data_IF_113935445790
#
_entry.id   IF_113935445790
#
_cell.length_a   1.000
_cell.length_b   1.000
_cell.length_c   1.000
_cell.angle_alpha   90.00
_cell.angle_beta   90.00
_cell.angle_gamma   90.00
#
_symmetry.space_group_name_H-M   'P 1'
#
loop_
_entity.id
_entity.type
_entity.pdbx_description
1 polymer ?
#
# COMPACT_ATOMS: atom_id res chain seq x y z
N UNK A 1 -5.63 1.94 -12.14
CA UNK A 1 -4.97 3.16 -11.21
C UNK A 1 -5.00 2.65 -10.23
N UNK A 2 -3.20 3.17 -9.60
CA UNK A 2 -2.99 2.46 -8.39
C UNK A 2 -2.51 3.64 -7.61
N UNK A 3 -2.92 3.65 -6.02
CA UNK A 3 -2.90 4.63 -5.43
C UNK A 3 -2.83 4.42 -4.14
N UNK A 4 -2.54 5.04 -2.82
CA UNK A 4 -3.15 4.86 -1.61
C UNK A 4 -4.33 4.96 -1.17
N UNK A 5 -4.58 4.29 -0.28
CA UNK A 5 -6.08 3.96 0.04
C UNK A 5 -6.30 4.77 1.77
N UNK A 6 -5.14 4.45 2.17
CA UNK A 6 -4.64 5.36 3.46
C UNK A 6 -2.75 5.43 3.47
N UNK A 7 -2.89 6.82 3.57
CA UNK A 7 -1.32 7.54 3.46
C UNK A 7 -0.78 7.08 5.07
N UNK A 8 0.63 7.38 5.15
CA UNK A 8 1.05 7.15 6.21
C UNK A 8 1.04 7.89 7.06
N UNK A 9 0.85 8.73 8.26
CA UNK A 9 1.08 9.65 9.01
C UNK A 9 2.17 10.54 8.44
N UNK A 10 1.90 12.20 8.50
CA UNK A 10 2.86 12.85 8.09
C UNK A 10 4.36 12.93 8.87
N UNK A 11 3.68 12.84 10.01
CA UNK A 11 4.82 12.97 11.08
C UNK A 11 4.83 11.39 12.39
N UNK A 12 5.98 10.57 12.52
CA UNK A 12 6.09 9.61 13.21
C UNK A 12 7.48 9.07 14.01
N UNK A 13 6.91 8.07 14.87
CA UNK A 13 8.23 8.34 15.96
C UNK A 13 9.11 7.12 14.93
N UNK A 14 10.15 7.05 15.06
CA UNK A 14 11.50 5.78 14.35
C UNK A 14 10.91 4.62 15.62
N UNK A 15 11.06 3.49 14.74
CA UNK A 15 11.13 2.22 15.11
C UNK A 15 9.46 2.08 16.23
N UNK A 16 8.86 2.82 15.69
CA UNK A 16 7.27 2.52 16.20
C UNK A 16 6.35 2.22 15.16
N UNK A 17 5.20 1.17 14.62
CA UNK A 17 4.83 0.82 13.85
C UNK A 17 3.88 1.89 13.36
N UNK A 18 3.57 2.54 11.70
CA UNK A 18 3.16 2.94 10.97
C UNK A 18 1.45 2.97 11.47
N UNK A 19 0.71 4.22 12.51
CA UNK A 19 -0.61 4.07 12.62
C UNK A 19 -1.13 5.45 11.73
N UNK A 20 -1.97 5.47 10.84
CA UNK A 20 -2.68 3.89 10.49
C UNK A 20 -2.09 3.27 9.48
N UNK A 21 -2.11 1.83 9.32
CA UNK A 21 -1.64 1.25 8.54
C UNK A 21 -1.75 1.73 6.93
N UNK A 22 -0.71 1.74 6.69
CA UNK A 22 -0.54 2.06 5.35
C UNK A 22 -1.04 0.83 3.81
N UNK A 23 -2.10 1.65 3.57
CA UNK A 23 -2.51 0.76 2.16
C UNK A 23 -3.12 1.29 1.16
N UNK A 24 -2.46 0.47 -0.27
CA UNK A 24 -2.74 0.80 -1.33
C UNK A 24 -4.37 0.39 -1.98
N UNK A 25 -4.56 0.74 -2.89
CA UNK A 25 -5.82 0.31 -3.66
C UNK A 25 -5.20 0.22 -5.59
N UNK A 26 -6.11 -0.53 -5.90
CA UNK A 26 -6.13 -1.01 -7.09
C UNK A 26 -7.70 -0.83 -7.90
N UNK A 27 -7.55 0.61 -8.37
CA UNK A 27 -8.95 0.36 -9.14
C UNK A 27 -8.70 0.34 -10.60
N UNK A 28 -10.04 -0.19 -11.13
CA UNK A 28 -9.74 -0.65 -12.97
C UNK A 28 -11.25 -0.79 -13.41
N UNK A 29 -11.08 -0.12 -14.77
CA UNK A 29 -12.58 0.28 -15.35
C UNK A 29 -13.02 -1.72 -15.68
N UNK A 30 -12.18 -2.27 -16.10
CA UNK A 30 -12.38 -3.85 -16.45
C UNK A 30 -12.55 -4.46 -15.07
N UNK A 31 -12.60 -6.19 -15.39
CA UNK A 31 -12.53 -6.91 -14.50
C UNK A 31 -11.49 -7.49 -14.32
N UNK A 32 -10.69 -7.45 -13.37
CA UNK A 32 -9.51 -8.18 -13.21
C UNK A 32 -9.48 -9.36 -11.94
N UNK A 33 -10.75 -9.77 -11.64
CA UNK A 33 -10.50 -10.70 -9.89
C UNK A 33 -10.04 -11.96 -10.72
N UNK A 34 -9.75 -12.16 -11.72
CA UNK A 34 -8.73 -13.74 -12.40
C UNK A 34 -7.67 -13.17 -12.06
N UNK A 35 -6.95 -11.87 -12.85
CA UNK A 35 -5.71 -11.59 -12.19
C UNK A 35 -4.90 -11.20 -11.37
N UNK A 36 -5.51 -11.16 -10.30
CA UNK A 36 -5.36 -10.53 -8.85
C UNK A 36 -4.31 -11.75 -8.40
N UNK A 37 -4.61 -12.97 -8.36
CA UNK A 37 -4.33 -13.76 -8.04
C UNK A 37 -2.31 -13.93 -8.24
N UNK A 38 -2.01 -12.79 -9.42
CA UNK A 38 -0.67 -13.10 -10.09
C UNK A 38 -0.04 -11.43 -9.38
N UNK A 39 -1.04 -10.93 -8.90
CA UNK A 39 -0.76 -9.51 -8.69
C UNK A 39 -0.11 -9.21 -7.07
N UNK A 40 0.61 -8.50 -6.92
CA UNK A 40 1.45 -8.19 -5.49
C UNK A 40 2.31 -7.17 -5.39
N UNK A 41 2.09 -6.24 -4.29
CA UNK A 41 2.20 -5.15 -4.08
C UNK A 41 3.64 -4.57 -3.15
N UNK A 42 4.86 -4.00 -3.26
CA UNK A 42 5.70 -4.02 -3.04
C UNK A 42 6.21 -2.77 -1.91
N UNK A 43 6.45 -2.77 -0.90
CA UNK A 43 6.59 -1.18 0.21
C UNK A 43 8.07 -1.00 -0.07
N UNK A 44 8.61 -0.01 -0.51
CA UNK A 44 9.88 0.61 -0.35
C UNK A 44 10.03 1.82 0.31
N UNK A 45 11.42 2.28 1.51
CA UNK A 45 11.18 3.45 1.77
C UNK A 45 12.71 4.37 0.71
N UNK A 46 11.56 5.58 -0.03
CA UNK A 46 12.66 6.81 -0.65
C UNK A 46 13.05 7.71 0.63
N UNK A 47 14.12 7.72 0.65
CA UNK A 47 14.69 9.58 0.73
C UNK A 47 14.33 10.54 0.27
N UNK A 48 13.85 11.40 1.11
CA UNK A 48 13.18 12.48 0.62
C UNK A 48 13.47 13.36 -0.13
N UNK A 49 15.13 13.81 0.16
CA UNK A 49 16.20 14.63 -0.40
C UNK A 49 16.98 13.86 -1.51
N UNK A 50 17.51 13.00 -1.55
CA UNK A 50 18.29 12.09 -2.72
C UNK A 50 17.66 11.66 -3.79
N UNK A 51 16.01 11.21 -3.44
CA UNK A 51 15.70 9.98 -4.24
C UNK A 51 16.12 8.31 -3.82
N UNK A 52 16.88 8.41 -3.00
CA UNK A 52 17.66 6.83 -2.99
C UNK A 52 16.63 6.21 -2.09
N UNK A 53 16.39 4.51 -2.59
CA UNK A 53 15.40 3.53 -1.95
C UNK A 53 16.46 3.27 -0.93
N UNK A 54 16.10 3.29 0.34
CA UNK A 54 16.54 2.38 1.25
C UNK A 54 16.34 1.11 2.10
N UNK A 55 17.00 0.48 1.86
CA UNK A 55 16.22 -1.20 2.02
C UNK A 55 16.19 -1.37 3.22
N UNK A 56 17.49 -1.13 4.21
CA UNK A 56 17.75 -1.50 5.82
C UNK A 56 16.82 -0.82 6.75
N UNK A 57 16.31 0.49 5.97
CA UNK A 57 15.74 1.40 7.31
C UNK A 57 13.73 1.07 7.35
N UNK A 58 13.48 0.03 6.39
CA UNK A 58 11.93 0.01 6.42
C UNK A 58 12.24 -1.39 6.88
N UNK A 59 11.45 -1.76 7.68
CA UNK A 59 10.72 -2.99 8.53
C UNK A 59 9.29 -3.31 9.05
N UNK A 60 9.02 -4.47 9.27
CA UNK A 60 7.68 -5.16 8.85
C UNK A 60 7.23 -6.10 7.64
N UNK A 61 5.89 -5.95 7.35
CA UNK A 61 5.34 -6.25 6.37
C UNK A 61 5.64 -5.66 5.37
N UNK A 62 6.55 -5.96 4.33
CA UNK A 62 7.14 -5.20 3.13
C UNK A 62 6.42 -5.75 1.47
N UNK A 63 5.89 -6.59 1.39
CA UNK A 63 5.09 -7.38 0.63
C UNK A 63 3.83 -7.50 0.97
N UNK A 64 2.73 -7.37 -0.30
CA UNK A 64 1.18 -8.04 0.13
C UNK A 64 0.57 -8.69 -0.85
N UNK A 65 0.28 -9.69 -0.70
CA UNK A 65 -0.49 -9.81 -2.01
C UNK A 65 -2.07 -9.45 -2.53
N UNK A 66 -2.44 -9.17 -3.15
CA UNK A 66 -4.15 -8.22 -3.46
C UNK A 66 -5.13 -8.63 -3.06
N UNK A 67 -5.80 -8.39 -2.37
CA UNK A 67 -6.79 -8.82 -1.75
C UNK A 67 -8.41 -8.01 -2.30
N UNK A 68 -9.57 -8.81 -2.94
CA UNK A 68 -10.42 -8.35 -3.44
C UNK A 68 -11.47 -7.32 -2.87
N UNK A 69 -11.40 -6.54 -3.20
CA UNK A 69 -12.88 -6.02 -2.87
C UNK A 69 -14.41 -5.92 -3.50
N UNK A 70 -14.93 -6.36 -2.74
CA UNK A 70 -16.48 -6.75 -3.05
C UNK A 70 -17.16 -4.98 -4.15
N UNK A 71 -17.73 -5.76 -5.28
CA UNK A 71 -18.20 -4.47 -5.97
C UNK A 71 -19.70 -4.33 -5.21
N UNK A 72 -19.21 -2.79 -4.97
CA UNK A 72 -20.78 -3.19 -3.85
C UNK A 72 -21.91 -2.36 -4.59
N UNK A 73 -22.07 -1.89 -5.24
CA UNK A 73 -22.80 -2.02 -6.35
C UNK A 73 -24.37 -0.70 -6.18
N UNK A 74 -23.41 0.36 -5.20
CA UNK A 74 -24.02 1.69 -5.24
C UNK A 74 -23.68 2.58 -6.28
N UNK A 75 -24.13 1.99 -7.30
CA UNK A 75 -24.21 3.06 -8.38
C UNK A 75 -23.44 4.44 -8.72
N UNK A 76 -22.27 4.23 -8.87
CA UNK A 76 -21.44 5.17 -9.05
C UNK A 76 -21.17 5.26 -10.77
N UNK A 77 -21.31 5.79 -11.48
CA UNK A 77 -21.11 6.16 -13.29
C UNK A 77 -19.88 6.17 -13.15
N UNK A 78 -18.77 5.70 -12.04
CA UNK A 78 -17.46 5.94 -12.31
C UNK A 78 -16.62 4.81 -13.36
N UNK A 79 -16.20 5.66 -14.19
CA UNK A 79 -15.43 4.79 -15.05
C UNK A 79 -14.21 4.01 -14.66
N UNK A 80 -14.21 4.17 -13.20
CA UNK A 80 -13.32 3.37 -12.68
C UNK A 80 -13.52 2.85 -11.11
N UNK A 81 -13.26 2.06 -11.33
CA UNK A 81 -14.16 1.30 -9.64
C UNK A 81 -12.47 0.79 -8.88
N UNK A 82 -12.99 0.30 -6.96
CA UNK A 82 -11.85 0.11 -6.60
C UNK A 82 -12.15 -1.47 -6.63
N UNK A 83 -10.75 -2.23 -7.14
CA UNK A 83 -11.10 -3.73 -7.23
C UNK A 83 -10.37 -4.50 -6.29
N UNK A 84 -9.38 -3.53 -5.97
CA UNK A 84 -8.57 -4.39 -4.84
C UNK A 84 -7.62 -3.46 -3.42
N UNK A 85 -7.27 -3.89 -2.65
CA UNK A 85 -6.09 -3.42 -1.59
C UNK A 85 -4.87 -4.42 -1.98
N UNK A 86 -4.25 -3.47 -0.59
CA UNK A 86 -3.06 -4.44 0.05
C UNK A 86 -2.49 -3.68 0.79
N UNK A 87 -2.17 -4.32 2.00
CA UNK A 87 -2.51 -3.86 3.48
C UNK A 87 -0.66 -4.03 3.65
N UNK A 88 -0.35 -3.20 4.58
CA UNK A 88 0.95 -3.01 5.24
C UNK A 88 1.09 -2.80 6.45
N UNK A 89 0.50 -3.66 7.56
CA UNK A 89 -0.16 -3.22 9.03
C UNK A 89 0.76 -3.00 9.66
N UNK A 90 1.97 -3.30 9.45
CA UNK A 90 2.98 -3.17 10.36
C UNK A 90 4.47 -2.26 9.89
N UNK A 91 4.52 -1.63 8.79
CA UNK A 91 5.80 -1.09 8.41
C UNK A 91 6.53 -0.06 9.67
N UNK A 92 7.60 -0.01 9.88
CA UNK A 92 8.03 0.63 11.09
C UNK A 92 8.84 1.46 10.06
N UNK A 93 9.85 3.02 10.63
CA UNK A 93 11.21 2.73 10.12
C UNK A 93 11.63 3.31 10.55
N UNK A 94 13.11 2.92 10.80
CA UNK A 94 14.13 2.91 12.10
C UNK A 94 14.58 4.06 12.37
N UNK A 95 15.02 5.36 11.23
CA UNK A 95 16.08 6.35 11.43
C UNK A 95 15.24 7.73 11.10
N UNK A 96 15.36 8.96 12.26
CA UNK A 96 14.94 9.66 11.99
C UNK A 96 15.74 11.02 10.60
N UNK A 97 14.73 11.38 9.73
CA UNK A 97 14.66 11.86 8.25
C UNK A 97 13.43 12.33 7.83
N UNK A 98 13.43 12.48 6.48
CA UNK A 98 12.18 12.91 5.76
C UNK A 98 11.91 11.53 4.42
N UNK A 99 11.30 11.22 4.48
CA UNK A 99 11.11 9.91 3.64
C UNK A 99 9.77 10.00 2.51
N UNK A 100 9.60 9.50 1.71
CA UNK A 100 8.10 8.79 1.44
C UNK A 100 8.48 6.87 1.28
N UNK A 101 6.99 6.67 1.16
CA UNK A 101 7.09 5.26 1.07
C UNK A 101 6.27 5.21 0.01
N UNK A 102 6.91 4.38 -1.21
CA UNK A 102 6.78 3.76 -2.65
C UNK A 102 5.98 2.68 -2.59
N UNK A 103 4.73 2.23 -3.03
CA UNK A 103 4.28 1.27 -3.32
C UNK A 103 4.43 0.55 -4.62
N UNK A 104 5.41 0.01 -4.90
CA UNK A 104 5.17 -1.08 -6.41
C UNK A 104 4.51 -2.02 -6.91
N UNK A 105 3.37 -2.14 -7.60
CA UNK A 105 2.97 -3.14 -7.95
C UNK A 105 3.63 -4.18 -8.96
N UNK A 106 3.52 -4.99 -8.69
CA UNK A 106 3.99 -6.46 -9.36
C UNK A 106 3.24 -7.08 -9.80
N UNK A 107 3.33 -7.73 -10.87
CA UNK A 107 2.56 -9.10 -11.88
C UNK A 107 3.33 -9.91 -12.22
N UNK A 108 2.93 -11.23 -12.25
CA UNK A 108 3.07 -12.28 -13.17
C UNK A 108 2.76 -12.40 -14.69
N UNK A 109 3.51 -12.19 -15.58
CA UNK A 109 2.75 -12.35 -16.47
C UNK A 109 3.25 -14.02 -17.28
N UNK A 110 1.99 -14.58 -17.73
CA UNK A 110 2.15 -15.84 -18.36
C UNK A 110 1.69 -15.92 -19.77
N UNK A 111 1.50 -14.57 -20.14
CA UNK A 111 1.44 -14.27 -21.78
C UNK A 111 2.14 -15.16 -22.87
N UNK A 112 3.44 -15.02 -22.29
CA UNK A 112 4.60 -15.54 -23.37
C UNK A 112 4.89 -16.68 -23.18
N UNK A 113 4.66 -17.71 -24.29
CA UNK A 113 4.78 -18.66 -24.54
C UNK A 113 5.56 -18.92 -25.19
N UNK A 114 7.32 -18.21 -25.21
CA UNK A 114 8.05 -17.96 -25.81
C UNK A 114 9.57 -18.05 -24.30
N UNK A 115 8.90 -18.39 -23.41
CA UNK A 115 9.92 -18.11 -21.92
C UNK A 115 9.50 -19.04 -21.11
N UNK A 116 10.39 -19.62 -20.34
CA UNK A 116 10.02 -20.25 -19.72
C UNK A 116 9.84 -20.17 -18.34
N UNK A 117 8.34 -19.99 -18.05
CA UNK A 117 6.74 -19.55 -17.10
C UNK A 117 7.23 -19.03 -16.31
N UNK A 118 6.65 -17.80 -16.35
CA UNK A 118 6.38 -16.51 -15.78
C UNK A 118 7.07 -15.65 -15.31
N UNK A 119 7.77 -14.42 -16.46
CA UNK A 119 8.14 -13.38 -16.08
C UNK A 119 7.47 -12.57 -15.25
N UNK A 120 8.17 -11.59 -14.46
CA UNK A 120 7.87 -10.48 -13.16
C UNK A 120 8.20 -9.29 -13.88
N UNK A 121 7.14 -9.08 -14.06
CA UNK A 121 7.09 -7.19 -14.53
C UNK A 121 6.52 -6.40 -13.16
N UNK A 122 7.28 -5.12 -13.18
CA UNK A 122 6.94 -4.06 -12.51
C UNK A 122 5.94 -3.24 -13.89
N UNK A 123 4.38 -2.81 -13.28
CA UNK A 123 3.40 -2.73 -14.11
C UNK A 123 3.11 -0.73 -13.21
N UNK A 124 3.25 -0.37 -12.42
CA UNK A 124 3.45 0.70 -11.64
C UNK A 124 3.59 0.83 -10.61
N UNK A 125 4.02 1.97 -9.71
CA UNK A 125 4.37 2.47 -8.77
C UNK A 125 3.58 3.89 -7.78
N UNK A 126 3.38 3.92 -7.37
CA UNK A 126 2.95 5.18 -6.17
C UNK A 126 3.36 5.69 -5.07
N UNK A 127 3.56 6.90 -5.01
CA UNK A 127 4.66 7.70 -3.70
C UNK A 127 3.45 8.18 -2.68
N UNK A 128 3.75 8.09 -1.65
CA UNK A 128 3.21 8.78 -0.60
C UNK A 128 3.50 10.24 -0.31
N UNK A 129 2.71 10.91 0.07
CA UNK A 129 2.82 12.21 1.29
C UNK A 129 4.27 12.23 1.75
N UNK A 130 5.05 13.20 2.05
CA UNK A 130 6.12 13.34 2.93
C UNK A 130 6.02 12.58 4.15
N UNK A 131 6.33 12.07 4.75
CA UNK A 131 6.57 11.47 6.40
C UNK A 131 7.49 12.10 7.23
N UNK A 132 7.74 12.50 7.99
CA UNK A 132 8.99 13.24 8.80
C UNK A 132 8.53 11.96 10.34
N UNK A 133 10.15 11.43 10.22
CA UNK A 133 10.45 10.53 11.48
C UNK A 133 11.27 11.45 12.20
N UNK A 134 10.57 11.87 13.44
CA UNK A 134 11.22 12.68 14.68
C UNK A 134 11.13 11.66 16.05
N UNK A 135 11.68 11.90 17.38
CA UNK A 135 11.80 11.67 18.57
C UNK A 135 10.06 12.70 18.86
N UNK A 136 9.14 11.82 19.91
CA UNK A 136 8.03 12.78 20.47
C UNK A 136 6.97 12.85 19.50
N UNK A 137 7.01 12.46 18.11
CA UNK A 137 5.57 12.72 17.19
C UNK A 137 4.71 12.24 17.70
N UNK A 138 3.56 12.82 18.19
CA UNK A 138 2.28 12.35 18.42
C UNK A 138 1.87 11.40 17.51
N UNK A 139 0.85 10.25 18.31
CA UNK A 139 0.07 8.92 17.47
C UNK A 139 -0.73 9.36 16.62
N UNK A 140 -0.70 9.46 15.00
CA UNK A 140 -1.60 10.09 14.10
C UNK A 140 -3.11 9.48 14.55
N UNK A 141 -4.43 10.19 13.85
CA UNK A 141 -5.36 9.94 14.32
C UNK A 141 -5.81 9.48 12.61
N UNK A 142 -6.67 8.67 12.15
CA UNK A 142 -7.35 8.17 10.66
C UNK A 142 -8.33 9.77 10.59
N UNK A 143 -8.39 10.25 9.04
CA UNK A 143 -9.31 10.96 9.11
C UNK A 143 -10.51 10.14 8.67
N UNK A 144 -12.12 10.35 8.33
CA UNK A 144 -13.33 10.11 7.98
C UNK A 144 -13.08 9.00 6.75
N UNK A 145 -12.47 9.30 5.93
CA UNK A 145 -11.91 8.29 4.56
C UNK A 145 -10.98 7.20 5.34
N UNK A 146 -9.65 7.37 6.36
CA UNK A 146 -9.38 6.11 6.18
C UNK A 146 -10.03 5.24 7.40
N UNK A 147 -11.05 6.14 8.55
CA UNK A 147 -11.70 5.25 9.42
C UNK A 147 -12.65 4.20 8.20
N UNK A 148 -13.49 4.49 6.98
CA UNK A 148 -14.37 3.98 6.52
C UNK A 148 -13.19 2.80 6.11
N UNK A 149 -12.03 3.14 5.30
CA UNK A 149 -11.53 2.08 5.23
C UNK A 149 -10.78 0.91 6.21
N UNK A 150 -10.73 1.29 7.39
CA UNK A 150 -9.77 0.89 8.40
C UNK A 150 -11.28 -0.58 8.89
N UNK A 151 -12.06 -0.19 8.43
CA UNK A 151 -13.61 -0.75 8.43
C UNK A 151 -13.49 -2.15 7.88
N UNK A 152 -13.12 -1.93 6.37
CA UNK A 152 -13.12 -2.38 5.51
C UNK A 152 -11.80 -3.83 5.78
N UNK A 153 -10.86 -3.30 6.03
CA UNK A 153 -9.49 -4.33 6.47
C UNK A 153 -10.04 -5.16 7.82
N UNK A 154 -10.46 -4.75 8.56
CA UNK A 154 -11.18 -5.39 9.51
C UNK A 154 -12.18 -6.49 9.33
N UNK A 155 -13.26 -5.73 8.75
CA UNK A 155 -14.28 -6.79 7.94
C UNK A 155 -13.82 -7.67 7.34
N UNK A 156 -12.83 -7.90 7.02
CA UNK A 156 -11.67 -8.78 5.83
C UNK A 156 -10.87 -9.63 6.69
N UNK A 157 -10.70 -9.60 8.09
CA UNK A 157 -9.83 -9.79 9.18
C UNK A 157 -8.92 -9.96 8.73
N UNK A 158 -8.48 -8.57 8.47
CA UNK A 158 -6.90 -7.81 8.29
C UNK A 158 -6.38 -7.25 10.57
N UNK A 159 -5.12 -8.09 9.87
CA UNK A 159 -4.46 -7.91 11.50
C UNK A 159 -4.31 -6.61 11.97
N UNK A 160 -5.32 -5.19 11.64
CA UNK A 160 -5.04 -3.59 12.07
C UNK A 160 -4.79 -3.33 13.46
N UNK A 161 -3.51 -2.48 13.93
CA UNK A 161 -3.09 -2.40 15.36
C UNK A 161 -4.47 -1.45 15.80
N UNK A 162 -5.26 -2.30 16.87
CA UNK A 162 -6.07 -0.76 17.46
C UNK A 162 -5.21 0.19 18.08
N UNK A 163 -5.96 1.53 17.58
CA UNK A 163 -5.55 2.66 18.09
C UNK A 163 -5.54 3.01 19.22
#
# INVERSE_FOLDING_TARGET
>A
MFGFAIQPPSRVRPNVSLYPPVTARLASDVDIFGELGHIWAVATLIHRDSGETLYEQLGGKLADSAHPLPDNGRGSSSAMKDRAYFCFPDIVIHHPGRYRVRITLMHVDYSCGSSPSGVVTVSEHTDSNTIMVEEGSPRARPNGQEYAFLRILRDDGQQVPLS
#
